data_IF_802455278298
#
_entry.id   IF_802455278298
#
_cell.length_a   1.000
_cell.length_b   1.000
_cell.length_c   1.000
_cell.angle_alpha   90.00
_cell.angle_beta   90.00
_cell.angle_gamma   90.00
#
_symmetry.space_group_name_H-M   'P 1'
#
loop_
_entity.id
_entity.type
_entity.pdbx_description
1 polymer ?
#
# COMPACT_ATOMS: atom_id res chain seq x y z
N UNK A 1 0.60 15.99 18.60
CA UNK A 1 1.86 16.11 18.74
C UNK A 1 2.00 15.13 20.07
N UNK A 2 2.49 13.49 19.91
CA UNK A 2 3.27 13.12 21.12
C UNK A 2 4.01 12.63 20.06
N UNK A 3 5.40 12.63 20.32
CA UNK A 3 6.22 11.73 19.86
C UNK A 3 7.14 11.01 21.06
N UNK A 4 7.33 9.61 20.32
CA UNK A 4 8.15 8.97 21.86
C UNK A 4 9.21 8.21 20.66
N UNK A 5 10.38 9.02 20.46
CA UNK A 5 12.11 8.29 20.45
C UNK A 5 12.10 7.08 21.65
N UNK A 6 12.55 6.51 21.15
CA UNK A 6 13.71 5.29 21.73
C UNK A 6 14.64 5.07 21.16
N UNK A 7 15.83 6.05 21.72
CA UNK A 7 17.51 5.81 21.48
C UNK A 7 17.46 4.19 22.37
N UNK A 8 18.28 3.25 21.52
CA UNK A 8 18.96 2.51 22.10
C UNK A 8 19.70 2.87 23.09
N UNK A 9 19.38 2.43 24.50
CA UNK A 9 20.63 2.59 25.77
C UNK A 9 20.57 1.42 25.64
N UNK A 10 21.39 0.33 26.00
CA UNK A 10 21.59 -1.29 26.72
C UNK A 10 21.84 -0.65 28.12
N UNK A 11 21.36 -1.83 28.76
CA UNK A 11 20.95 -1.63 30.59
C UNK A 11 20.50 -1.36 31.06
N UNK A 12 19.23 -1.34 31.78
CA UNK A 12 18.93 -2.13 32.70
C UNK A 12 17.01 -2.67 32.36
N UNK A 13 16.87 -3.92 32.84
CA UNK A 13 15.78 -4.48 33.11
C UNK A 13 14.95 -4.36 34.37
N UNK A 14 13.72 -3.90 34.84
CA UNK A 14 13.19 -3.42 36.09
C UNK A 14 12.14 -4.96 34.95
N UNK A 15 12.27 -6.15 36.01
CA UNK A 15 11.87 -7.04 36.12
C UNK A 15 9.80 -6.82 35.66
N UNK A 16 9.14 -6.88 34.99
CA UNK A 16 7.86 -6.44 35.13
C UNK A 16 7.13 -7.72 35.09
N UNK A 17 6.81 -8.24 35.89
CA UNK A 17 6.07 -9.50 36.63
C UNK A 17 4.62 -9.65 35.62
N UNK A 18 4.84 -10.46 34.72
CA UNK A 18 3.59 -11.25 33.72
C UNK A 18 2.56 -11.61 34.82
N UNK A 19 1.47 -11.20 35.26
CA UNK A 19 0.60 -11.85 36.33
C UNK A 19 -0.65 -12.41 35.09
N UNK A 20 -1.05 -13.75 35.48
CA UNK A 20 -1.72 -14.26 34.40
C UNK A 20 -3.20 -13.11 34.50
N UNK A 21 -3.39 -12.91 33.21
CA UNK A 21 -4.85 -12.44 32.82
C UNK A 21 -5.94 -14.19 33.39
N UNK A 22 -6.52 -13.62 34.19
CA UNK A 22 -7.32 -15.10 33.91
C UNK A 22 -8.66 -14.81 32.60
N UNK A 23 -8.85 -16.10 32.19
CA UNK A 23 -10.31 -15.68 30.72
C UNK A 23 -11.46 -15.30 31.36
N UNK A 24 -11.88 -14.30 31.05
CA UNK A 24 -13.18 -14.02 31.38
C UNK A 24 -13.97 -15.55 30.77
N UNK A 25 -14.77 -15.81 31.12
CA UNK A 25 -15.73 -16.97 30.90
C UNK A 25 -16.99 -15.67 29.74
N UNK A 26 -16.55 -16.25 28.55
CA UNK A 26 -17.31 -15.75 27.15
C UNK A 26 -18.20 -16.76 27.21
N UNK A 27 -19.72 -16.00 27.94
CA UNK A 27 -21.35 -16.47 27.61
C UNK A 27 -21.68 -16.27 25.79
N UNK A 28 -22.04 -16.84 24.98
CA UNK A 28 -22.45 -17.21 24.32
C UNK A 28 -23.58 -16.75 24.11
N UNK A 29 -23.39 -15.01 23.45
CA UNK A 29 -24.82 -14.35 23.06
C UNK A 29 -24.45 -14.26 21.76
N UNK A 30 -24.85 -15.01 20.59
CA UNK A 30 -25.19 -15.23 18.87
C UNK A 30 -25.63 -13.56 18.87
N UNK A 31 -24.64 -12.37 18.80
CA UNK A 31 -24.33 -11.19 18.24
C UNK A 31 -24.94 -11.71 16.63
N UNK A 32 -26.30 -12.15 16.41
CA UNK A 32 -26.95 -11.85 15.15
C UNK A 32 -27.16 -9.94 14.81
N UNK A 33 -25.98 -9.50 14.21
CA UNK A 33 -26.20 -8.70 13.58
C UNK A 33 -25.63 -9.18 12.07
N UNK A 34 -26.74 -8.38 11.10
CA UNK A 34 -26.88 -8.16 9.67
C UNK A 34 -25.89 -8.62 9.14
N UNK A 35 -25.66 -9.97 8.31
CA UNK A 35 -24.46 -9.97 7.28
C UNK A 35 -24.08 -8.91 6.60
N UNK A 36 -22.97 -8.35 6.58
CA UNK A 36 -22.65 -7.39 5.75
C UNK A 36 -23.08 -7.53 4.31
N UNK A 37 -24.04 -7.12 3.63
CA UNK A 37 -24.27 -6.97 2.11
C UNK A 37 -23.18 -7.12 1.37
N UNK A 38 -23.31 -7.99 0.53
CA UNK A 38 -22.11 -9.03 -0.71
C UNK A 38 -21.46 -7.34 -1.38
N UNK A 39 -20.16 -6.86 -1.12
CA UNK A 39 -19.43 -6.06 -2.11
C UNK A 39 -19.52 -6.82 -3.54
N UNK A 40 -19.97 -5.33 -4.11
CA UNK A 40 -20.59 -5.34 -5.48
C UNK A 40 -19.04 -5.79 -6.21
N UNK A 41 -18.87 -7.08 -7.08
CA UNK A 41 -18.20 -7.08 -7.92
C UNK A 41 -17.84 -6.24 -9.10
N UNK A 42 -16.36 -5.66 -8.68
CA UNK A 42 -15.90 -5.26 -10.20
C UNK A 42 -15.22 -5.83 -11.22
N UNK A 43 -15.70 -5.67 -12.79
CA UNK A 43 -15.22 -6.31 -13.46
C UNK A 43 -13.83 -6.26 -13.73
N UNK A 44 -12.80 -7.25 -14.38
CA UNK A 44 -11.41 -7.58 -14.60
C UNK A 44 -11.17 -5.96 -15.81
N UNK A 45 -10.51 -4.98 -15.39
CA UNK A 45 -9.96 -4.10 -16.29
C UNK A 45 -9.55 -4.57 -17.25
N UNK A 46 -9.74 -3.67 -18.58
CA UNK A 46 -9.06 -3.58 -19.72
C UNK A 46 -7.66 -4.07 -19.76
N UNK A 47 -6.99 -5.17 -20.71
CA UNK A 47 -5.75 -4.94 -20.97
C UNK A 47 -5.19 -3.52 -20.81
N UNK A 48 -6.02 -2.92 -21.68
CA UNK A 48 -5.02 -1.66 -22.68
C UNK A 48 -5.46 -0.56 -21.34
N UNK A 49 -6.38 -0.48 -20.38
CA UNK A 49 -6.48 0.66 -19.40
C UNK A 49 -5.07 0.42 -18.13
N UNK A 50 -5.24 -1.18 -17.82
CA UNK A 50 -3.78 -1.55 -16.83
C UNK A 50 -2.37 -0.94 -17.87
N UNK A 51 -2.40 -1.12 -18.97
CA UNK A 51 -1.00 -0.57 -19.21
C UNK A 51 -0.75 0.73 -19.90
N UNK A 52 -2.04 1.42 -20.15
CA UNK A 52 -1.86 2.82 -19.85
C UNK A 52 -1.36 3.58 -18.48
N UNK A 53 -2.53 3.18 -17.56
CA UNK A 53 -2.46 3.34 -16.43
C UNK A 53 -0.41 2.90 -15.91
N UNK A 54 -0.45 1.72 -16.22
CA UNK A 54 0.96 1.65 -15.95
C UNK A 54 2.10 2.62 -16.42
N UNK A 55 2.07 2.67 -18.18
CA UNK A 55 3.41 3.61 -18.51
C UNK A 55 3.01 4.85 -17.76
N UNK A 56 1.52 5.74 -17.30
CA UNK A 56 1.53 6.84 -16.94
C UNK A 56 2.16 6.99 -15.28
N UNK A 57 2.25 5.89 -14.66
CA UNK A 57 2.92 6.07 -13.07
C UNK A 57 4.31 5.90 -13.22
N UNK A 58 5.09 5.17 -14.36
CA UNK A 58 6.11 5.20 -14.67
C UNK A 58 7.10 6.43 -15.43
N UNK A 59 6.20 7.32 -15.99
CA UNK A 59 6.84 8.64 -17.03
C UNK A 59 7.39 9.32 -15.82
N UNK A 60 7.02 9.32 -14.57
CA UNK A 60 7.90 10.78 -13.72
C UNK A 60 9.15 9.70 -12.91
N UNK A 61 8.95 8.66 -12.93
CA UNK A 61 10.10 7.76 -12.81
C UNK A 61 10.96 7.51 -12.92
N UNK A 62 11.08 7.34 -14.45
CA UNK A 62 12.02 6.79 -15.28
C UNK A 62 12.91 7.81 -16.24
N UNK A 63 13.87 7.97 -16.72
CA UNK A 63 14.84 8.58 -17.59
C UNK A 63 13.91 8.25 -19.20
N UNK A 64 13.69 9.13 -20.00
CA UNK A 64 13.74 9.06 -21.79
C UNK A 64 13.97 7.46 -21.81
N UNK A 65 15.31 7.39 -21.63
CA UNK A 65 15.52 5.83 -22.39
C UNK A 65 14.76 4.76 -21.77
N UNK A 66 15.12 4.55 -20.05
CA UNK A 66 14.19 3.79 -19.29
C UNK A 66 12.71 3.58 -19.82
N UNK A 67 12.16 4.56 -19.86
CA UNK A 67 10.72 5.13 -20.46
C UNK A 67 10.38 3.98 -21.98
N UNK A 68 11.34 4.82 -23.04
CA UNK A 68 11.13 4.27 -24.47
C UNK A 68 11.13 2.54 -24.17
N UNK A 69 12.02 2.43 -23.32
CA UNK A 69 12.17 0.68 -22.90
C UNK A 69 10.61 -0.54 -22.43
N UNK A 70 10.67 0.33 -21.35
CA UNK A 70 9.27 -0.12 -20.86
C UNK A 70 8.20 -0.18 -21.74
N UNK A 71 7.79 1.14 -22.54
CA UNK A 71 7.03 1.25 -23.64
C UNK A 71 7.22 0.12 -24.34
N UNK A 72 8.15 -0.16 -25.10
CA UNK A 72 8.40 -1.18 -26.17
C UNK A 72 7.50 -2.59 -25.28
N UNK A 73 8.14 -3.20 -24.07
CA UNK A 73 7.89 -4.20 -23.79
C UNK A 73 6.71 -3.97 -23.03
N UNK A 74 5.66 -3.38 -22.52
CA UNK A 74 4.66 -3.18 -22.58
C UNK A 74 3.86 -2.93 -23.84
N UNK A 75 4.43 -2.46 -24.86
CA UNK A 75 3.60 -2.87 -26.06
C UNK A 75 3.66 -3.97 -26.49
N UNK A 76 4.63 -4.87 -26.54
CA UNK A 76 5.26 -6.20 -26.70
C UNK A 76 3.98 -7.16 -25.93
N UNK A 77 3.71 -7.00 -24.66
CA UNK A 77 3.31 -7.76 -23.75
C UNK A 77 1.52 -7.49 -24.28
N UNK A 78 1.37 -6.50 -24.36
CA UNK A 78 -0.05 -5.73 -24.72
C UNK A 78 -0.59 -6.48 -25.91
N UNK A 79 0.58 -6.57 -26.69
CA UNK A 79 -0.17 -7.20 -28.21
C UNK A 79 0.47 -8.90 -28.91
N UNK A 80 1.03 -9.46 -27.51
CA UNK A 80 1.63 -10.55 -27.42
C UNK A 80 0.61 -11.35 -26.41
N UNK A 81 1.70 -12.00 -25.08
CA UNK A 81 1.14 -13.39 -24.64
C UNK A 81 0.01 -12.51 -23.13
N UNK A 82 0.03 -10.89 -23.46
CA UNK A 82 -0.96 -10.38 -22.61
C UNK A 82 -2.22 -10.87 -22.50
N UNK A 83 -2.38 -10.45 -24.15
CA UNK A 83 -4.19 -10.69 -24.39
C UNK A 83 -4.16 -12.37 -23.98
N UNK A 84 -3.39 -13.26 -24.19
CA UNK A 84 -3.57 -14.97 -23.88
C UNK A 84 -3.60 -14.99 -22.32
N UNK A 85 -2.93 -14.43 -21.63
CA UNK A 85 -2.77 -14.37 -20.14
C UNK A 85 -4.21 -13.73 -19.22
N UNK A 86 -4.66 -12.48 -20.63
CA UNK A 86 -6.11 -11.57 -19.56
C UNK A 86 -7.04 -12.49 -19.65
N UNK A 87 -7.21 -13.44 -21.48
CA UNK A 87 -8.49 -13.77 -21.55
C UNK A 87 -8.19 -14.86 -20.76
N UNK A 88 -7.52 -15.68 -20.26
CA UNK A 88 -7.35 -17.01 -19.30
C UNK A 88 -7.96 -16.47 -17.76
N UNK A 89 -7.38 -15.02 -17.45
CA UNK A 89 -7.58 -14.72 -16.18
C UNK A 89 -9.37 -14.14 -16.12
N UNK A 90 -9.79 -13.65 -17.19
CA UNK A 90 -11.11 -13.68 -17.93
C UNK A 90 -12.04 -15.01 -17.38
N UNK A 91 -11.18 -15.58 -18.07
CA UNK A 91 -11.70 -17.48 -18.19
C UNK A 91 -12.30 -17.59 -16.77
N UNK A 92 -11.00 -17.36 -15.83
CA UNK A 92 -11.23 -18.07 -14.37
C UNK A 92 -11.87 -16.94 -13.34
N UNK A 93 -12.24 -15.83 -13.89
CA UNK A 93 -13.25 -14.91 -13.16
C UNK A 93 -14.36 -15.73 -12.99
N UNK A 94 -15.06 -15.61 -14.39
CA UNK A 94 -16.11 -16.47 -14.60
C UNK A 94 -16.62 -17.37 -14.12
N UNK A 95 -15.65 -18.16 -13.54
CA UNK A 95 -15.35 -19.48 -13.25
C UNK A 95 -15.59 -19.85 -11.66
N UNK A 96 -15.00 -19.01 -11.20
CA UNK A 96 -15.01 -18.69 -9.70
C UNK A 96 -16.20 -18.02 -8.84
N UNK A 97 -16.54 -18.65 -7.62
CA UNK A 97 -18.32 -18.33 -6.75
C UNK A 97 -17.49 -17.18 -6.24
N UNK A 98 -15.87 -17.15 -5.38
CA UNK A 98 -15.64 -16.42 -4.23
C UNK A 98 -14.66 -14.98 -4.72
N UNK A 99 -14.27 -14.47 -5.85
CA UNK A 99 -13.55 -13.36 -6.25
C UNK A 99 -14.17 -12.26 -5.97
N UNK A 100 -14.07 -11.33 -4.76
CA UNK A 100 -14.27 -10.29 -4.05
C UNK A 100 -13.27 -9.56 -4.77
N UNK A 101 -12.95 -9.05 -5.94
CA UNK A 101 -12.13 -7.82 -6.56
C UNK A 101 -12.06 -6.36 -5.78
N UNK A 102 -12.20 -6.49 -4.02
CA UNK A 102 -12.14 -5.10 -3.79
C UNK A 102 -11.62 -3.87 -3.88
N UNK A 103 -12.11 -3.24 -4.26
CA UNK A 103 -11.28 -2.34 -5.15
C UNK A 103 -9.89 -2.23 -5.93
N UNK A 104 -9.45 -1.98 -6.89
CA UNK A 104 -10.44 -0.77 -7.95
C UNK A 104 -9.79 -0.50 -9.21
N UNK A 105 -10.16 0.73 -10.12
CA UNK A 105 -9.16 1.06 -10.91
C UNK A 105 -8.10 1.24 -11.42
N UNK A 106 -7.22 0.23 -10.57
CA UNK A 106 -5.70 0.34 -10.45
C UNK A 106 -5.11 -0.85 -11.01
N UNK A 107 -4.13 -0.84 -11.62
CA UNK A 107 -3.08 -1.55 -12.41
C UNK A 107 -2.74 -2.67 -11.89
N UNK A 108 -2.17 -2.37 -10.52
CA UNK A 108 -1.14 -3.46 -9.94
C UNK A 108 -1.62 -4.35 -9.29
N UNK A 109 -2.76 -4.98 -9.22
CA UNK A 109 -3.41 -6.14 -8.73
C UNK A 109 -3.39 -6.93 -10.12
N UNK A 110 -4.32 -6.16 -11.27
CA UNK A 110 -4.25 -6.98 -12.93
C UNK A 110 -2.78 -7.06 -13.25
N UNK A 111 -1.41 -6.79 -13.13
CA UNK A 111 -0.17 -6.60 -13.78
C UNK A 111 0.36 -7.91 -12.67
N UNK A 112 -0.34 -7.86 -11.48
CA UNK A 112 0.34 -9.08 -10.32
C UNK A 112 -0.29 -10.39 -10.59
N UNK A 113 -2.00 -10.51 -11.17
CA UNK A 113 -2.04 -11.69 -11.61
C UNK A 113 -2.09 -12.14 -13.06
N UNK A 114 -1.76 -11.21 -13.98
CA UNK A 114 -0.97 -11.53 -14.99
C UNK A 114 0.19 -11.96 -14.88
N UNK A 115 1.35 -11.67 -14.25
CA UNK A 115 2.28 -12.42 -13.84
C UNK A 115 2.32 -13.40 -13.17
N UNK A 116 1.84 -13.79 -11.82
CA UNK A 116 1.54 -15.17 -11.24
C UNK A 116 0.97 -16.04 -12.59
N UNK A 117 0.29 -15.51 -13.50
CA UNK A 117 -0.50 -16.71 -14.21
C UNK A 117 0.63 -16.87 -15.20
N UNK A 118 1.22 -16.00 -15.85
CA UNK A 118 2.35 -16.14 -16.98
C UNK A 118 3.65 -17.58 -16.05
N UNK A 119 3.99 -16.89 -14.73
CA UNK A 119 5.00 -17.71 -14.04
C UNK A 119 4.34 -19.19 -14.17
N UNK A 120 3.13 -19.50 -13.83
CA UNK A 120 2.20 -20.67 -13.30
C UNK A 120 2.10 -21.21 -14.67
N UNK A 121 1.75 -20.77 -15.86
CA UNK A 121 1.24 -21.45 -16.95
C UNK A 121 1.71 -21.70 -17.91
N UNK A 122 2.74 -20.66 -18.14
CA UNK A 122 3.61 -20.19 -19.39
C UNK A 122 5.08 -20.82 -19.24
N UNK A 123 5.77 -20.58 -17.64
CA UNK A 123 6.65 -21.15 -17.13
C UNK A 123 7.72 -19.95 -17.22
N UNK A 124 7.65 -18.79 -18.26
CA UNK A 124 8.80 -17.63 -18.06
C UNK A 124 7.79 -16.66 -17.90
N UNK A 125 9.06 -15.72 -17.54
CA UNK A 125 8.19 -14.37 -17.12
C UNK A 125 8.46 -13.65 -18.40
N UNK A 126 7.08 -12.81 -19.16
CA UNK A 126 7.41 -11.92 -19.73
C UNK A 126 8.33 -10.51 -19.53
N UNK A 127 9.31 -10.09 -20.22
CA UNK A 127 9.80 -9.05 -20.11
C UNK A 127 9.60 -7.51 -19.26
N UNK A 128 8.40 -7.08 -19.76
CA UNK A 128 7.83 -5.99 -18.76
C UNK A 128 7.74 -6.16 -17.25
N UNK A 129 7.76 -8.12 -16.67
CA UNK A 129 7.79 -7.88 -15.50
C UNK A 129 9.48 -8.24 -14.67
N UNK A 130 10.52 -8.37 -15.65
CA UNK A 130 11.93 -8.34 -15.51
C UNK A 130 12.29 -6.69 -15.81
N UNK A 131 11.68 -6.59 -16.04
CA UNK A 131 12.57 -4.37 -16.56
C UNK A 131 12.25 -4.30 -15.12
N UNK A 132 13.42 -3.31 -14.72
CA UNK A 132 13.87 -2.70 -13.50
C UNK A 132 12.84 -1.79 -13.00
N UNK A 133 12.09 -1.19 -13.91
CA UNK A 133 10.97 -0.30 -14.07
C UNK A 133 9.49 -0.95 -13.16
N UNK A 134 9.25 -1.97 -13.39
CA UNK A 134 8.38 -2.74 -12.68
C UNK A 134 8.98 -2.90 -10.96
N UNK A 135 10.50 -3.05 -11.07
CA UNK A 135 10.60 -3.28 -9.67
C UNK A 135 10.71 -1.91 -8.76
N UNK A 136 10.96 -1.08 -9.88
CA UNK A 136 10.86 0.46 -8.92
C UNK A 136 9.87 0.58 -8.49
N UNK A 137 9.28 0.90 -9.43
CA UNK A 137 7.10 0.54 -8.96
C UNK A 137 6.80 -0.05 -7.61
N UNK A 138 6.96 -1.05 -7.93
CA UNK A 138 6.10 -2.24 -6.72
C UNK A 138 7.64 -2.13 -5.28
N UNK A 139 8.77 -1.14 -5.62
CA UNK A 139 9.28 -0.26 -4.73
C UNK A 139 8.66 0.74 -3.74
N UNK A 140 7.97 0.44 -2.61
CA UNK A 140 7.54 1.64 -1.94
C UNK A 140 8.01 2.17 -1.21
N UNK A 141 8.77 3.00 -1.29
CA UNK A 141 9.25 3.79 0.26
C UNK A 141 8.27 4.04 1.38
N UNK A 142 6.87 4.70 1.28
CA UNK A 142 6.52 4.96 2.04
C UNK A 142 5.16 4.11 2.34
N UNK A 143 4.88 3.07 2.81
CA UNK A 143 3.79 2.83 3.34
C UNK A 143 2.87 3.21 4.42
N UNK A 144 1.54 3.62 3.66
CA UNK A 144 0.34 4.07 4.59
C UNK A 144 -0.64 3.60 4.98
N UNK A 145 -0.72 3.64 6.17
CA UNK A 145 -2.47 3.17 6.83
C UNK A 145 -3.47 3.90 7.70
N UNK A 146 -4.35 4.17 7.49
CA UNK A 146 -5.29 4.54 8.38
C UNK A 146 -6.04 4.08 9.11
N UNK A 147 -5.85 4.28 10.69
CA UNK A 147 -6.95 3.28 11.48
C UNK A 147 -7.96 4.18 11.99
N UNK A 148 -9.14 3.77 11.49
CA UNK A 148 -10.53 4.53 11.93
C UNK A 148 -10.88 3.94 13.35
N UNK A 149 -10.25 4.17 14.64
CA UNK A 149 -10.90 3.62 15.72
C UNK A 149 -10.60 4.40 17.17
N UNK A 150 -12.08 5.00 17.39
CA UNK A 150 -12.18 6.33 18.34
C UNK A 150 -11.52 5.51 19.21
N UNK A 151 -11.39 4.07 19.60
CA UNK A 151 -11.14 3.92 21.13
C UNK A 151 -9.24 3.37 20.78
N UNK A 152 -8.78 3.41 19.43
CA UNK A 152 -7.12 3.17 19.37
C UNK A 152 -6.69 4.57 19.46
N UNK A 153 -6.17 4.89 20.75
CA UNK A 153 -5.09 5.91 20.55
C UNK A 153 -3.79 5.77 20.24
N UNK A 154 -3.21 4.41 20.15
CA UNK A 154 -1.90 4.13 19.41
C UNK A 154 -1.99 3.31 18.09
N UNK A 155 -1.51 3.24 17.22
CA UNK A 155 -1.18 2.00 16.04
C UNK A 155 0.21 2.18 15.16
N UNK A 156 0.42 1.36 14.83
CA UNK A 156 2.12 1.35 14.13
C UNK A 156 2.18 0.69 12.81
N UNK A 157 2.74 1.02 11.72
CA UNK A 157 2.81 -0.05 10.96
C UNK A 157 4.49 -0.24 10.59
N UNK A 158 4.80 -0.95 10.02
CA UNK A 158 6.22 -1.54 9.91
C UNK A 158 6.21 -0.58 8.83
N UNK A 159 7.64 -0.43 7.59
CA UNK A 159 7.84 0.02 6.56
C UNK A 159 7.98 -1.70 5.82
N UNK A 160 7.53 -1.72 4.41
CA UNK A 160 7.42 -2.72 3.85
C UNK A 160 8.37 -2.89 2.91
N UNK A 161 9.98 -2.13 2.60
CA UNK A 161 11.36 -2.22 2.24
C UNK A 161 12.27 -1.87 3.28
N UNK A 162 13.03 -2.47 2.96
CA UNK A 162 14.42 -1.92 3.97
C UNK A 162 14.57 -0.43 4.75
N UNK A 163 15.05 0.00 3.47
CA UNK A 163 14.69 1.42 3.33
C UNK A 163 14.08 2.91 3.07
N UNK A 164 12.62 1.95 3.47
CA UNK A 164 11.45 2.70 3.63
C UNK A 164 11.10 3.31 4.87
N UNK A 165 9.85 3.96 5.13
CA UNK A 165 8.54 4.47 6.37
C UNK A 165 7.09 3.59 6.14
N UNK A 166 7.08 3.44 7.69
CA UNK A 166 5.80 3.11 7.84
C UNK A 166 4.92 3.86 8.58
N UNK A 167 3.74 4.87 7.59
CA UNK A 167 3.27 5.61 8.32
C UNK A 167 2.14 5.01 8.52
N UNK A 168 1.42 5.04 10.09
CA UNK A 168 -0.07 4.95 10.31
C UNK A 168 -0.53 6.45 11.37
N UNK A 169 -1.71 6.96 10.54
CA UNK A 169 -2.38 7.78 10.79
C UNK A 169 -3.89 7.57 11.53
N UNK A 170 -4.19 8.18 12.28
CA UNK A 170 -5.76 8.31 12.78
C UNK A 170 -6.00 10.09 13.26
N UNK A 171 -7.40 9.70 12.43
CA UNK A 171 -7.84 11.60 12.13
C UNK A 171 -9.16 11.26 13.04
N UNK A 172 -9.18 11.71 14.62
CA UNK A 172 -10.07 11.99 15.21
C UNK A 172 -10.48 14.08 15.29
N UNK A 173 -11.26 14.21 16.03
CA UNK A 173 -11.63 15.54 15.96
C UNK A 173 -10.99 16.80 16.17
N UNK A 174 -10.21 16.55 17.11
CA UNK A 174 -9.58 17.63 17.53
C UNK A 174 -8.27 17.35 16.77
N UNK A 175 -7.43 16.22 16.17
CA UNK A 175 -6.34 16.61 15.80
C UNK A 175 -5.90 15.10 14.97
N UNK A 176 -4.76 15.29 14.43
CA UNK A 176 -4.46 13.89 13.47
C UNK A 176 -2.80 13.14 14.02
N UNK A 177 -3.02 12.01 14.22
CA UNK A 177 -1.99 11.63 15.07
C UNK A 177 -1.18 10.79 13.81
N UNK A 178 0.26 10.79 13.80
CA UNK A 178 0.80 9.91 13.35
C UNK A 178 2.13 9.59 14.42
N UNK A 179 2.03 8.31 13.61
CA UNK A 179 3.12 6.89 14.12
C UNK A 179 3.84 6.57 12.66
N UNK A 180 5.36 7.22 12.47
CA UNK A 180 5.89 6.85 11.79
C UNK A 180 7.43 6.01 12.31
N UNK A 181 7.32 5.08 11.16
CA UNK A 181 8.48 4.09 11.47
C UNK A 181 9.73 3.87 10.69
N UNK A 182 10.36 3.40 10.69
CA UNK A 182 11.85 2.85 9.77
C UNK A 182 12.42 1.81 10.17
N UNK A 183 13.23 1.18 9.39
CA UNK A 183 13.87 0.08 9.58
C UNK A 183 15.33 0.74 9.44
N UNK A 184 15.47 1.70 8.90
CA UNK A 184 16.82 2.77 8.13
C UNK A 184 17.56 3.21 9.27
N UNK A 185 18.76 3.49 9.34
CA UNK A 185 19.40 4.13 9.61
C UNK A 185 18.65 6.03 9.39
N UNK A 186 17.72 5.92 8.24
CA UNK A 186 17.58 7.12 8.57
C UNK A 186 16.72 8.28 9.43
N UNK A 187 17.26 9.78 9.05
CA UNK A 187 16.79 10.43 10.67
C UNK A 187 15.30 10.56 10.03
N UNK A 188 14.84 10.10 11.21
CA UNK A 188 13.27 9.94 11.39
C UNK A 188 12.76 11.36 11.35
N UNK A 189 13.43 11.90 12.44
CA UNK A 189 13.61 13.20 12.92
C UNK A 189 13.15 14.45 11.71
N UNK A 190 14.13 14.65 10.96
CA UNK A 190 14.17 15.21 9.88
C UNK A 190 12.91 15.10 9.32
N UNK A 191 12.55 13.67 8.56
CA UNK A 191 11.32 13.46 8.31
C UNK A 191 9.71 13.80 8.86
N UNK A 192 9.12 13.98 10.00
CA UNK A 192 8.80 14.08 10.95
C UNK A 192 8.25 15.74 10.99
N UNK A 193 9.66 16.19 11.58
CA UNK A 193 9.97 18.30 11.20
C UNK A 193 9.06 18.19 9.57
N UNK A 194 9.41 17.72 7.83
CA UNK A 194 9.07 17.76 7.04
C UNK A 194 7.25 17.96 7.16
N UNK A 195 7.20 16.63 7.60
CA UNK A 195 5.55 16.45 7.85
C UNK A 195 4.95 17.41 8.53
N UNK A 196 5.64 18.18 9.84
CA UNK A 196 4.84 19.05 10.69
C UNK A 196 4.52 19.90 9.93
N UNK A 197 5.96 20.78 8.76
CA UNK A 197 6.11 22.31 8.27
C UNK A 197 4.82 21.57 7.40
N UNK A 198 4.75 20.67 6.65
CA UNK A 198 3.83 20.63 5.30
C UNK A 198 1.80 20.62 5.67
N UNK A 199 2.09 20.23 7.16
CA UNK A 199 0.54 20.24 7.42
C UNK A 199 0.41 21.18 7.78
N UNK A 200 1.34 22.45 8.45
CA UNK A 200 1.05 23.84 8.90
C UNK A 200 0.69 24.70 7.97
N UNK A 201 1.51 24.48 6.89
CA UNK A 201 1.50 24.88 5.32
C UNK A 201 -0.13 24.74 4.82
N UNK A 202 -0.30 23.30 4.68
CA UNK A 202 -1.60 23.09 4.68
C UNK A 202 -3.08 23.70 5.13
N UNK A 203 -2.82 23.87 6.36
CA UNK A 203 -3.32 24.59 7.46
C UNK A 203 -3.73 26.15 7.32
N UNK A 204 -2.95 26.88 6.75
CA UNK A 204 -2.72 28.27 6.39
C UNK A 204 -3.12 28.39 5.23
N UNK A 205 -2.59 27.47 4.25
CA UNK A 205 -3.48 27.74 2.99
C UNK A 205 -5.51 28.01 3.19
N UNK A 206 -5.74 26.55 3.89
CA UNK A 206 -6.96 26.31 4.46
C UNK A 206 -8.00 27.87 4.82
N UNK A 207 -7.13 28.09 5.89
CA UNK A 207 -7.28 29.58 6.74
C UNK A 207 -7.22 30.45 5.64
N UNK A 208 -7.06 30.72 4.44
CA UNK A 208 -6.77 31.93 3.67
C UNK A 208 -5.58 32.78 3.90
N UNK A 209 -4.64 32.15 4.75
CA UNK A 209 -2.99 32.86 4.74
C UNK A 209 -2.18 32.50 3.62
N UNK A 210 -1.83 33.94 3.26
CA UNK A 210 -0.20 33.60 2.27
C UNK A 210 0.55 32.79 3.36
N UNK A 211 1.16 31.75 1.94
CA UNK A 211 2.01 31.03 1.85
C UNK A 211 3.89 32.05 1.97
N UNK A 212 3.98 31.87 3.55
CA UNK A 212 5.71 32.50 3.56
C UNK A 212 6.45 31.19 3.08
N UNK A 213 7.74 31.85 2.40
CA UNK A 213 8.73 30.83 1.80
C UNK A 213 9.35 31.12 2.83
#
# INVERSE_FOLDING_TARGET
LVMTDRKRDEDVLPSLLLTPVKPASLGSSRLSGPSPASVPLLPIPRLENSIARYLRAQEPLLTADQFRRTTAFSHDFQHGLGRELHDMLIFQDQHSQHTSYISGQGFDRHLLALRILADSKKGYLPDIFLDSAYDQLNHSLIFSRHLSNPTLNFGASMPIVPDGFGITYLIQDDCIIFNVTSCSDYNIQDFIQSLKISLEKIIAVLKGKPITH
#
